data_IF_251968746548
#
_entry.id   IF_251968746548
#
_cell.length_a   1.000
_cell.length_b   1.000
_cell.length_c   1.000
_cell.angle_alpha   90.00
_cell.angle_beta   90.00
_cell.angle_gamma   90.00
#
_symmetry.space_group_name_H-M   'P 1'
#
loop_
_entity.id
_entity.type
_entity.pdbx_description
1 polymer ?
#
# COMPACT_ATOMS: atom_id res chain seq x y z
N UNK A 1 15.12 -1.78 7.98
CA UNK A 1 14.74 -0.85 6.81
C UNK A 1 13.61 -0.30 6.63
N UNK A 2 13.08 0.79 6.52
CA UNK A 2 11.57 1.44 6.12
C UNK A 2 11.38 1.68 5.25
N UNK A 3 11.03 1.25 4.00
CA UNK A 3 10.36 1.51 2.91
C UNK A 3 9.02 1.46 2.68
N UNK A 4 8.54 2.76 2.42
CA UNK A 4 7.32 3.74 2.61
C UNK A 4 6.63 3.29 0.94
N UNK A 5 7.28 3.95 0.03
CA UNK A 5 6.94 4.11 -1.45
C UNK A 5 7.84 3.08 -1.93
N UNK A 6 7.94 3.02 -3.44
CA UNK A 6 8.70 2.49 -4.58
C UNK A 6 8.62 3.13 -5.54
N UNK A 7 8.98 4.31 -6.33
CA UNK A 7 9.16 4.74 -7.64
C UNK A 7 9.47 3.62 -8.71
N UNK A 8 9.17 3.63 -9.74
CA UNK A 8 9.53 2.81 -11.04
C UNK A 8 9.73 3.98 -12.00
N UNK A 9 11.26 4.32 -11.96
CA UNK A 9 11.26 5.96 -13.26
C UNK A 9 12.11 4.53 -14.46
N UNK A 10 11.09 5.17 -15.42
CA UNK A 10 11.23 4.87 -16.53
C UNK A 10 12.38 5.36 -17.30
N UNK A 11 13.26 4.93 -17.80
CA UNK A 11 13.90 5.46 -18.72
C UNK A 11 14.30 4.94 -20.29
N UNK A 12 14.75 5.63 -21.47
CA UNK A 12 14.82 4.63 -22.53
C UNK A 12 14.49 3.53 -23.42
N UNK A 13 15.21 2.34 -22.23
CA UNK A 13 15.50 1.41 -22.33
C UNK A 13 15.74 0.53 -21.14
N UNK A 14 15.18 0.99 -19.94
CA UNK A 14 14.99 0.52 -18.53
C UNK A 14 14.19 1.01 -17.70
N UNK A 15 13.88 0.27 -17.01
CA UNK A 15 13.03 0.84 -15.32
C UNK A 15 13.64 1.00 -14.26
N UNK A 16 13.67 1.76 -13.59
CA UNK A 16 14.84 2.17 -12.34
C UNK A 16 14.07 2.15 -11.33
N UNK A 17 13.98 1.14 -10.53
CA UNK A 17 13.05 1.20 -8.87
C UNK A 17 14.20 1.83 -8.15
N UNK A 18 13.48 3.15 -7.29
CA UNK A 18 13.77 4.18 -6.92
C UNK A 18 12.69 4.11 -5.15
N UNK A 19 13.57 3.57 -4.19
CA UNK A 19 13.44 3.38 -2.82
C UNK A 19 13.06 4.38 -1.93
N UNK A 20 12.32 5.12 -1.31
CA UNK A 20 11.48 6.18 -0.77
C UNK A 20 11.47 5.53 1.28
N UNK A 21 12.60 5.88 2.09
CA UNK A 21 13.15 5.41 3.09
C UNK A 21 13.04 6.31 4.22
N UNK A 22 12.07 5.91 5.00
CA UNK A 22 11.85 6.68 6.41
C UNK A 22 13.02 6.08 7.43
N UNK A 23 14.33 6.75 7.65
CA UNK A 23 15.52 6.72 8.46
C UNK A 23 15.18 6.69 9.92
N UNK A 24 15.60 4.98 10.57
CA UNK A 24 14.85 4.73 11.61
C UNK A 24 16.59 3.46 11.78
N UNK A 25 16.87 3.86 13.31
CA UNK A 25 18.00 3.36 14.15
C UNK A 25 17.85 1.63 14.17
N UNK A 26 16.37 1.44 14.48
CA UNK A 26 15.92 0.12 14.39
C UNK A 26 15.52 -0.88 13.56
N UNK A 27 15.82 -2.53 13.75
CA UNK A 27 15.47 -3.40 12.25
C UNK A 27 14.29 -3.86 12.50
N UNK A 28 13.94 -3.08 14.18
CA UNK A 28 12.26 -3.71 13.78
C UNK A 28 11.12 -3.35 12.95
N UNK A 29 10.32 -4.00 12.92
CA UNK A 29 9.07 -3.42 12.33
C UNK A 29 8.37 -2.21 13.28
N UNK A 30 8.28 -1.35 12.17
CA UNK A 30 8.13 0.43 12.58
C UNK A 30 6.60 0.77 12.52
N UNK A 31 5.31 -0.01 13.19
CA UNK A 31 4.16 0.06 12.97
C UNK A 31 3.50 1.34 12.97
N UNK A 32 4.07 2.58 13.66
CA UNK A 32 3.39 3.92 13.20
C UNK A 32 4.19 4.37 11.70
N UNK A 33 5.12 3.68 11.14
CA UNK A 33 4.74 3.81 9.36
C UNK A 33 4.00 3.02 8.84
N UNK A 34 3.36 2.06 8.98
CA UNK A 34 2.76 0.95 8.57
C UNK A 34 1.01 0.81 8.83
N UNK A 35 0.26 2.37 8.96
CA UNK A 35 -0.71 1.45 9.89
C UNK A 35 -2.01 0.69 8.40
N UNK A 36 -2.92 0.03 9.05
CA UNK A 36 -3.94 -0.93 8.09
C UNK A 36 -4.53 -0.36 6.74
N UNK A 37 -3.95 -0.92 5.69
CA UNK A 37 -4.32 -0.41 4.50
C UNK A 37 -5.10 -1.45 3.43
N UNK A 38 -5.80 -1.21 2.79
CA UNK A 38 -6.20 -1.97 2.22
C UNK A 38 -5.92 -2.66 1.27
N UNK A 39 -6.37 -4.14 1.82
CA UNK A 39 -6.03 -5.52 1.34
C UNK A 39 -6.59 -5.81 -0.31
N UNK A 40 -5.86 -7.32 -0.35
CA UNK A 40 -6.74 -7.37 -2.04
C UNK A 40 -8.08 -7.57 -2.12
N UNK A 41 -8.72 -7.68 -0.98
CA UNK A 41 -10.26 -8.37 -1.22
C UNK A 41 -10.71 -7.28 -1.29
N UNK A 42 -11.91 -7.21 -2.28
CA UNK A 42 -13.29 -5.85 -2.33
C UNK A 42 -14.20 -6.43 -1.00
N UNK A 43 -14.54 -5.49 -0.54
CA UNK A 43 -15.64 -4.73 0.11
C UNK A 43 -16.77 -5.33 0.52
N UNK A 44 -17.27 -5.27 -1.03
CA UNK A 44 -18.72 -5.02 -1.70
C UNK A 44 -18.59 -5.90 -3.21
N UNK A 45 -19.09 -6.66 -3.41
CA UNK A 45 -19.61 -7.45 -5.27
C UNK A 45 -19.99 -6.14 -5.78
N UNK A 46 -19.91 -6.19 -7.18
CA UNK A 46 -20.57 -5.15 -8.28
C UNK A 46 -22.15 -4.61 -7.99
N UNK A 47 -22.81 -5.75 -7.77
CA UNK A 47 -24.16 -5.98 -7.80
C UNK A 47 -24.75 -5.17 -6.25
N UNK A 48 -23.86 -4.86 -4.91
CA UNK A 48 -24.38 -4.48 -4.09
C UNK A 48 -23.88 -2.80 -3.71
N UNK A 49 -23.14 -2.54 -4.66
CA UNK A 49 -22.52 -1.47 -4.93
C UNK A 49 -23.46 -0.55 -5.58
N UNK A 50 -23.56 -1.27 -6.95
CA UNK A 50 -24.83 -0.56 -7.80
C UNK A 50 -26.61 -0.70 -6.87
N UNK A 51 -26.18 -1.65 -6.01
CA UNK A 51 -27.57 -1.56 -5.34
C UNK A 51 -27.76 -0.18 -4.42
N UNK A 52 -26.75 0.81 -4.48
CA UNK A 52 -26.34 2.15 -3.47
C UNK A 52 -25.48 1.37 -2.16
N UNK A 53 -25.15 0.34 -1.86
CA UNK A 53 -24.36 -0.18 -0.70
C UNK A 53 -22.96 0.88 -0.65
N UNK A 54 -22.58 1.66 0.22
CA UNK A 54 -20.78 1.96 0.52
C UNK A 54 -20.28 1.32 1.77
N UNK A 55 -19.30 0.77 1.21
CA UNK A 55 -18.13 0.69 2.20
C UNK A 55 -16.67 0.84 2.22
N UNK A 56 -16.23 1.05 3.40
CA UNK A 56 -14.49 1.02 3.15
C UNK A 56 -13.91 -0.09 2.50
N UNK A 57 -12.40 0.51 2.11
CA UNK A 57 -11.47 -1.03 2.08
C UNK A 57 -11.60 -1.87 3.07
N UNK A 58 -11.77 -3.22 2.88
CA UNK A 58 -10.89 -4.50 4.19
C UNK A 58 -9.71 -3.88 4.52
N UNK A 59 -9.43 -3.36 5.85
CA UNK A 59 -8.20 -3.27 6.02
C UNK A 59 -7.26 -4.28 6.78
N UNK A 60 -5.88 -4.64 6.02
CA UNK A 60 -4.80 -5.34 6.42
C UNK A 60 -3.42 -4.60 6.97
N UNK A 61 -2.74 -5.74 8.03
CA UNK A 61 -1.73 -5.14 8.87
C UNK A 61 -0.81 -5.73 7.58
N UNK A 62 0.42 -4.77 7.28
CA UNK A 62 1.60 -4.96 6.56
C UNK A 62 2.21 -6.12 7.20
#
# INVERSE_FOLDING_TARGET
>A
KCEIARFYKLHERKCEPIAMTVPRKSDLFQEDLYPPTAGPNPALTAKEWLGGKDAGPLLVSL
#
